data_IF_025510254880
#
_entry.id   IF_025510254880
#
_cell.length_a   1.000
_cell.length_b   1.000
_cell.length_c   1.000
_cell.angle_alpha   90.00
_cell.angle_beta   90.00
_cell.angle_gamma   90.00
#
_symmetry.space_group_name_H-M   'P 1'
#
loop_
_entity.id
_entity.type
_entity.pdbx_description
1 polymer ?
#
# COMPACT_ATOMS: atom_id res chain seq x y z
N UNK A 1 3.82 -0.09 -16.95
CA UNK A 1 3.40 -0.83 -18.22
C UNK A 1 2.28 -0.29 -18.47
N UNK A 2 2.31 -0.52 -20.19
CA UNK A 2 0.83 -0.08 -21.26
C UNK A 2 0.42 -1.14 -21.95
N UNK A 3 -0.42 -1.55 -22.00
CA UNK A 3 -1.42 -2.83 -23.40
C UNK A 3 -2.27 -1.62 -23.39
N UNK A 4 -2.46 -2.66 -24.73
CA UNK A 4 -3.65 -2.08 -25.37
C UNK A 4 -4.79 -3.62 -25.30
N UNK A 5 -5.81 -3.00 -24.42
CA UNK A 5 -6.99 -4.36 -24.89
C UNK A 5 -8.22 -4.05 -25.78
N UNK A 6 -8.92 -5.26 -26.11
CA UNK A 6 -9.77 -5.39 -26.90
C UNK A 6 -11.05 -4.59 -26.41
N UNK A 7 -12.49 -4.02 -26.49
CA UNK A 7 -13.60 -3.60 -26.03
C UNK A 7 -13.87 -4.54 -25.20
N UNK A 8 -14.77 -4.36 -24.06
CA UNK A 8 -15.25 -5.72 -23.07
C UNK A 8 -14.33 -5.45 -22.04
N UNK A 9 -14.89 -6.03 -21.25
CA UNK A 9 -14.24 -6.85 -19.88
C UNK A 9 -12.59 -7.31 -20.18
N UNK A 10 -11.40 -6.93 -19.36
CA UNK A 10 -10.38 -7.73 -19.59
C UNK A 10 -9.74 -7.62 -18.76
N UNK A 11 -8.88 -8.47 -18.23
CA UNK A 11 -8.32 -9.09 -17.15
C UNK A 11 -6.55 -9.09 -17.25
N UNK A 12 -5.75 -8.14 -16.51
CA UNK A 12 -4.28 -8.17 -16.65
C UNK A 12 -3.52 -9.10 -15.38
N UNK A 13 -2.84 -10.07 -15.86
CA UNK A 13 -2.18 -10.95 -14.98
C UNK A 13 -1.34 -11.15 -15.42
N UNK A 14 0.09 -10.73 -16.31
CA UNK A 14 1.10 -10.16 -16.61
C UNK A 14 2.16 -9.18 -15.48
N UNK A 15 1.17 -8.72 -14.57
CA UNK A 15 2.01 -8.09 -13.51
C UNK A 15 3.38 -8.45 -12.88
N UNK A 16 4.20 -8.18 -13.35
CA UNK A 16 5.95 -8.43 -12.94
C UNK A 16 5.30 -8.52 -11.32
N UNK A 17 5.42 -9.16 -10.05
CA UNK A 17 5.38 -9.19 -8.84
C UNK A 17 6.56 -8.79 -8.45
N UNK A 18 6.91 -7.34 -8.35
CA UNK A 18 7.31 -6.67 -7.42
C UNK A 18 7.14 -6.89 -5.87
N UNK A 19 7.95 -6.81 -5.40
CA UNK A 19 7.85 -7.29 -3.67
C UNK A 19 7.20 -5.73 -3.66
N UNK A 20 6.58 -4.66 -4.11
CA UNK A 20 6.36 -3.14 -3.89
C UNK A 20 5.00 -3.74 -3.35
N UNK A 21 5.11 -2.98 -1.61
CA UNK A 21 3.94 -2.60 -1.02
C UNK A 21 3.26 -1.67 -1.46
N UNK A 22 2.16 -1.09 -2.76
CA UNK A 22 2.18 0.50 -3.52
C UNK A 22 0.68 0.30 -4.32
N UNK A 23 -0.41 1.08 -4.10
CA UNK A 23 -0.78 0.93 -5.17
C UNK A 23 -1.02 1.17 -6.83
N UNK A 24 -2.08 0.67 -6.90
CA UNK A 24 -1.59 0.65 -8.62
C UNK A 24 -2.60 2.03 -9.22
N UNK A 25 -2.19 2.53 -9.77
CA UNK A 25 -2.94 3.73 -10.54
C UNK A 25 -2.93 3.43 -12.30
N UNK A 26 -4.14 3.56 -11.87
CA UNK A 26 -4.71 2.37 -13.56
C UNK A 26 -5.26 3.74 -14.30
N UNK A 27 -4.82 3.80 -15.16
CA UNK A 27 -5.51 4.51 -16.45
C UNK A 27 -6.04 4.36 -17.58
N UNK A 28 -7.37 3.96 -17.87
CA UNK A 28 -8.16 3.67 -19.17
C UNK A 28 -8.39 4.95 -19.84
N UNK A 29 -7.64 4.60 -21.09
CA UNK A 29 -7.55 5.59 -22.29
C UNK A 29 -8.33 5.35 -23.39
N UNK A 30 -9.91 5.69 -23.52
CA UNK A 30 -10.62 5.12 -24.98
C UNK A 30 -10.25 5.41 -26.11
N UNK A 31 -10.39 5.32 -27.05
CA UNK A 31 -10.27 5.44 -28.23
C UNK A 31 -11.32 6.63 -28.32
N UNK A 32 -12.21 6.88 -27.93
CA UNK A 32 -13.19 8.43 -27.79
C UNK A 32 -12.30 9.65 -27.33
N UNK A 33 -11.04 9.47 -26.65
CA UNK A 33 -10.01 10.17 -25.77
C UNK A 33 -10.47 10.47 -24.46
N UNK A 34 -11.89 9.70 -24.28
CA UNK A 34 -12.19 9.94 -22.53
C UNK A 34 -11.20 9.08 -21.75
N UNK A 35 -10.57 9.50 -20.65
CA UNK A 35 -9.87 8.71 -19.60
C UNK A 35 -10.37 8.71 -18.51
N UNK A 36 -10.53 7.04 -18.04
CA UNK A 36 -10.71 6.97 -16.70
C UNK A 36 -9.94 6.63 -15.89
N UNK A 37 -9.32 7.15 -14.80
CA UNK A 37 -8.52 7.18 -13.55
C UNK A 37 -8.83 6.42 -12.29
N UNK A 38 -8.57 5.32 -12.25
CA UNK A 38 -8.83 4.57 -10.83
C UNK A 38 -7.24 3.94 -9.72
N UNK A 39 -7.43 3.79 -9.16
CA UNK A 39 -6.57 3.38 -8.49
C UNK A 39 -6.70 1.81 -7.50
N UNK A 40 -5.70 0.90 -7.83
CA UNK A 40 -6.17 -0.32 -7.48
C UNK A 40 -5.43 -0.74 -6.23
N UNK A 41 -6.60 -1.14 -5.11
CA UNK A 41 -4.83 -1.18 -3.59
C UNK A 41 -4.18 -2.74 -4.18
N UNK A 42 -3.04 -2.65 -4.23
CA UNK A 42 -2.25 -3.25 -4.12
C UNK A 42 -0.98 -3.76 -2.76
N UNK A 43 -2.36 -4.34 -1.68
CA UNK A 43 -2.10 -4.79 -0.29
C UNK A 43 -1.51 -6.13 -0.85
N UNK A 44 -0.34 -6.27 0.17
CA UNK A 44 -0.10 -7.70 0.09
C UNK A 44 -0.58 -8.46 1.10
N UNK A 45 -0.74 -10.06 1.33
CA UNK A 45 -1.59 -10.46 2.50
C UNK A 45 -0.16 -10.28 3.56
N UNK A 46 -1.25 -10.09 4.76
CA UNK A 46 -0.14 -9.95 6.17
C UNK A 46 1.31 -10.65 6.24
N UNK A 47 2.20 -9.96 6.02
CA UNK A 47 3.68 -10.39 5.88
C UNK A 47 4.25 -10.98 6.91
N UNK A 48 3.96 -12.04 6.80
CA UNK A 48 4.49 -13.46 7.89
C UNK A 48 6.10 -13.94 8.25
N UNK A 49 6.77 -13.75 9.00
CA UNK A 49 8.07 -14.16 9.04
C UNK A 49 8.41 -15.11 10.00
N UNK A 50 8.82 -16.55 9.00
CA UNK A 50 9.18 -17.23 9.77
C UNK A 50 10.08 -17.64 11.02
N UNK A 51 9.36 -18.29 12.21
CA UNK A 51 10.46 -17.83 13.81
C UNK A 51 12.18 -18.19 13.51
N UNK A 52 12.43 -17.10 13.95
CA UNK A 52 13.88 -17.31 14.22
C UNK A 52 14.51 -16.55 12.78
N UNK A 53 13.69 -15.89 11.73
CA UNK A 53 14.18 -15.16 10.83
C UNK A 53 13.81 -13.66 10.98
N UNK A 54 14.48 -12.98 9.89
CA UNK A 54 14.55 -11.75 9.94
C UNK A 54 14.36 -10.97 8.60
N UNK A 55 13.62 -10.11 8.61
CA UNK A 55 13.95 -9.26 7.24
C UNK A 55 13.80 -8.09 6.88
N UNK A 56 14.48 -7.47 6.29
CA UNK A 56 15.02 -5.78 6.40
C UNK A 56 15.05 -5.17 5.32
N UNK A 57 14.72 -4.27 5.00
CA UNK A 57 15.30 -3.09 3.87
C UNK A 57 15.76 -2.03 4.24
N UNK A 58 16.71 -1.75 3.38
CA UNK A 58 17.40 -0.20 4.06
C UNK A 58 17.29 0.23 2.43
N UNK A 59 16.87 1.85 2.17
CA UNK A 59 17.13 2.74 1.26
C UNK A 59 17.34 3.62 1.36
N UNK A 60 17.95 4.35 0.35
CA UNK A 60 18.64 5.77 0.92
C UNK A 60 18.69 6.34 -0.49
N UNK A 61 18.06 8.06 -1.03
CA UNK A 61 18.31 8.16 -2.29
C UNK A 61 17.38 9.54 -2.22
N UNK A 62 16.95 9.31 -3.57
CA UNK A 62 16.23 10.32 -3.93
C UNK A 62 14.98 9.91 -5.16
N UNK A 63 13.69 10.60 -4.56
CA UNK A 63 12.14 10.16 -5.04
C UNK A 63 12.68 10.86 -6.53
N UNK A 64 12.56 9.91 -7.42
CA UNK A 64 12.89 10.12 -9.15
C UNK A 64 11.84 11.11 -9.73
N UNK A 65 10.39 10.59 -9.11
CA UNK A 65 9.37 12.01 -9.55
C UNK A 65 9.27 12.98 -9.44
N UNK A 66 10.08 13.45 -8.54
CA UNK A 66 10.16 14.77 -7.84
C UNK A 66 11.41 15.43 -8.09
N UNK A 67 12.29 15.46 -8.91
CA UNK A 67 13.12 16.45 -9.31
C UNK A 67 13.24 17.76 -9.11
N UNK A 68 12.10 18.57 -9.25
CA UNK A 68 12.31 19.93 -8.84
C UNK A 68 12.47 20.49 -7.49
N UNK A 69 12.18 19.44 -6.64
CA UNK A 69 11.88 19.64 -4.77
C UNK A 69 13.38 18.88 -4.21
N UNK A 70 13.45 19.41 -3.33
CA UNK A 70 14.16 18.56 -2.00
C UNK A 70 13.14 17.43 -1.79
N UNK A 71 13.74 16.26 -2.23
CA UNK A 71 12.96 14.92 -2.38
C UNK A 71 14.11 13.41 -2.09
N UNK A 72 15.37 13.94 -1.21
CA UNK A 72 15.97 13.16 -0.38
C UNK A 72 15.51 12.24 0.97
N UNK A 73 15.04 11.01 0.69
CA UNK A 73 14.39 9.96 1.73
C UNK A 73 15.98 8.83 1.98
N UNK A 74 15.31 8.48 3.80
CA UNK A 74 15.80 7.52 4.24
C UNK A 74 14.79 7.10 4.61
N UNK A 75 15.03 5.31 4.10
CA UNK A 75 13.51 4.14 4.58
C UNK A 75 14.35 3.52 5.46
N UNK A 76 13.92 2.21 6.85
CA UNK A 76 14.29 1.04 6.73
C UNK A 76 12.38 0.65 7.72
N UNK A 77 12.82 -0.64 6.89
CA UNK A 77 11.82 -1.73 7.37
C UNK A 77 12.46 -2.74 8.03
N UNK A 78 11.61 -3.49 8.71
CA UNK A 78 12.45 -4.54 9.64
C UNK A 78 10.81 -5.20 10.40
N UNK A 79 11.62 -6.99 9.87
CA UNK A 79 10.50 -7.66 10.48
C UNK A 79 10.83 -9.13 11.16
N UNK A 80 10.53 -9.37 12.18
CA UNK A 80 11.01 -10.32 13.28
C UNK A 80 9.67 -11.40 13.26
N UNK A 81 10.06 -13.03 12.61
CA UNK A 81 9.35 -13.61 13.00
C UNK A 81 9.27 -14.12 14.60
N UNK A 82 8.84 -13.48 15.56
CA UNK A 82 9.21 -14.03 17.15
C UNK A 82 8.84 -15.36 17.46
N UNK A 83 7.64 -16.33 16.95
CA UNK A 83 7.20 -17.85 16.99
C UNK A 83 6.64 -17.98 15.67
N UNK A 84 5.88 -19.67 15.99
CA UNK A 84 4.95 -19.61 15.15
C UNK A 84 3.81 -18.99 14.57
N UNK A 85 3.29 -17.61 15.49
CA UNK A 85 2.63 -17.41 15.36
C UNK A 85 1.94 -15.72 15.41
N UNK A 86 3.64 -14.91 15.78
CA UNK A 86 3.61 -13.35 15.69
C UNK A 86 5.04 -13.44 15.09
N UNK A 87 4.13 -12.14 14.21
CA UNK A 87 5.59 -11.39 13.39
C UNK A 87 5.62 -10.07 13.70
N UNK A 88 6.95 -9.56 14.51
CA UNK A 88 6.84 -8.28 14.55
C UNK A 88 7.21 -7.87 12.89
N UNK A 89 6.45 -6.19 13.55
CA UNK A 89 6.43 -5.60 11.90
C UNK A 89 6.94 -3.87 12.69
N UNK A 90 8.35 -3.54 12.26
CA UNK A 90 8.85 -2.10 13.10
C UNK A 90 9.06 -0.95 10.76
N UNK A 91 9.02 -0.41 11.11
CA UNK A 91 9.38 0.70 10.18
C UNK A 91 9.95 2.09 10.50
N UNK A 92 10.76 3.05 9.40
CA UNK A 92 10.82 4.44 9.50
C UNK A 92 11.10 4.90 8.37
N UNK A 93 10.55 6.12 8.14
CA UNK A 93 10.74 7.11 6.68
C UNK A 93 11.12 8.55 7.14
N UNK A 94 12.13 8.80 6.63
CA UNK A 94 12.65 10.44 6.89
C UNK A 94 13.25 10.82 5.98
N UNK A 95 12.45 11.98 6.14
CA UNK A 95 13.01 13.29 4.74
C UNK A 95 13.06 14.27 4.90
N UNK A 96 13.40 15.38 4.06
CA UNK A 96 13.87 16.89 4.66
C UNK A 96 11.49 17.40 5.08
N UNK A 97 12.17 17.98 6.35
CA UNK A 97 10.59 18.28 7.06
C UNK A 97 9.54 17.15 6.91
N UNK A 98 10.20 15.91 7.25
CA UNK A 98 8.77 14.59 7.08
C UNK A 98 9.54 13.49 8.06
N UNK A 99 8.86 13.00 8.65
CA UNK A 99 9.31 11.80 9.49
C UNK A 99 8.17 10.99 9.22
N UNK A 100 8.67 9.64 9.64
CA UNK A 100 7.46 8.61 9.59
C UNK A 100 7.74 7.43 10.24
N UNK A 101 6.94 6.63 11.02
CA UNK A 101 7.16 5.80 11.97
C UNK A 101 6.18 4.53 12.24
N UNK A 102 6.45 2.98 11.78
CA UNK A 102 5.32 2.00 12.06
C UNK A 102 6.06 1.02 12.62
N UNK A 103 4.68 0.67 13.44
CA UNK A 103 5.16 -0.47 14.44
C UNK A 103 3.64 -1.40 13.57
N UNK A 104 4.01 -2.68 14.32
CA UNK A 104 2.66 -3.47 14.21
C UNK A 104 3.01 -5.32 14.28
N UNK A 105 2.30 -5.89 13.82
CA UNK A 105 2.27 -7.04 13.46
C UNK A 105 1.22 -8.21 13.15
N UNK A 106 1.62 -9.29 12.64
CA UNK A 106 0.75 -9.83 12.26
C UNK A 106 0.74 -11.76 13.44
N UNK A 107 -0.58 -11.91 13.69
CA UNK A 107 -0.99 -12.83 14.70
C UNK A 107 -1.38 -14.02 14.32
N UNK A 108 -1.25 -15.09 13.40
CA UNK A 108 -1.42 -15.84 12.86
C UNK A 108 -2.04 -17.49 13.78
N UNK A 109 -2.77 -17.49 13.43
CA UNK A 109 -3.66 -18.84 14.30
C UNK A 109 -4.12 -19.77 13.05
N UNK A 110 -4.65 -21.17 13.75
CA UNK A 110 -5.45 -21.86 12.51
C UNK A 110 -6.63 -21.32 12.19
N UNK A 111 -7.10 -20.53 12.73
CA UNK A 111 -8.08 -19.56 12.15
C UNK A 111 -8.42 -18.59 10.84
N UNK A 112 -6.77 -18.37 10.72
CA UNK A 112 -6.64 -17.37 9.88
C UNK A 112 -5.14 -16.80 10.20
N UNK A 113 -4.92 -15.23 9.42
CA UNK A 113 -3.76 -14.71 10.13
C UNK A 113 -4.39 -12.79 10.33
N UNK A 114 -4.39 -12.39 11.11
CA UNK A 114 -4.80 -11.08 11.44
C UNK A 114 -3.00 -10.09 11.68
N UNK A 115 -3.17 -8.98 10.89
CA UNK A 115 -2.07 -7.99 10.91
C UNK A 115 -2.87 -6.57 11.68
N UNK A 116 -1.98 -5.95 12.44
CA UNK A 116 -2.37 -4.74 12.86
C UNK A 116 -0.81 -4.27 12.50
N UNK A 117 -1.29 -2.50 12.00
CA UNK A 117 0.46 -1.70 11.90
C UNK A 117 -0.31 -0.24 11.68
N UNK A 118 -0.04 0.13 12.35
CA UNK A 118 -0.05 1.39 12.96
C UNK A 118 1.42 2.48 12.73
N UNK A 119 0.47 3.73 11.34
CA UNK A 119 2.06 4.53 11.33
C UNK A 119 1.97 6.10 11.72
N UNK A 120 2.51 6.58 12.25
CA UNK A 120 2.65 7.61 12.87
C UNK A 120 3.26 8.57 11.84
N UNK A 121 2.66 9.88 11.35
CA UNK A 121 3.63 10.77 10.62
C UNK A 121 3.73 12.30 11.39
N UNK A 122 4.60 12.86 10.77
CA UNK A 122 4.83 14.16 10.93
C UNK A 122 5.43 14.45 9.99
N UNK A 123 4.78 15.76 9.17
CA UNK A 123 5.14 16.65 8.17
C UNK A 123 4.86 17.42 8.01
N UNK A 124 5.32 18.27 7.37
CA UNK A 124 4.87 20.02 6.48
C UNK A 124 4.63 19.89 5.35
N UNK A 125 3.13 20.16 5.18
CA UNK A 125 2.57 19.45 3.66
C UNK A 125 2.22 20.96 3.28
N UNK A 126 0.94 21.00 3.25
CA UNK A 126 -0.24 22.10 2.51
C UNK A 126 0.21 23.41 3.28
N UNK A 127 0.61 24.66 2.61
CA UNK A 127 1.11 25.40 2.51
C UNK A 127 2.32 26.00 3.89
N UNK A 128 3.31 24.95 4.10
CA UNK A 128 4.10 24.50 5.00
C UNK A 128 3.57 24.70 6.39
N UNK A 129 2.30 24.36 6.54
CA UNK A 129 1.72 23.84 7.83
C UNK A 129 2.19 22.26 8.24
N UNK A 130 2.47 22.22 9.88
CA UNK A 130 2.58 21.57 10.10
C UNK A 130 1.58 20.04 10.33
N UNK A 131 1.48 19.05 9.68
CA UNK A 131 0.65 17.79 9.54
C UNK A 131 1.04 16.80 10.70
N UNK A 132 0.31 16.39 11.58
CA UNK A 132 0.55 14.98 12.45
C UNK A 132 -0.67 14.24 12.68
N UNK A 133 -0.44 12.78 12.25
CA UNK A 133 -1.43 12.16 12.51
C UNK A 133 -1.06 10.64 12.43
N UNK A 134 -1.94 9.40 12.51
CA UNK A 134 -1.93 8.48 12.43
C UNK A 134 -2.36 7.51 11.75
N UNK A 135 -2.22 6.58 10.91
CA UNK A 135 -2.88 4.75 10.14
C UNK A 135 -2.92 4.03 10.60
N UNK A 136 -4.01 3.27 11.28
CA UNK A 136 -4.24 2.09 11.39
C UNK A 136 -4.51 1.20 10.26
N UNK A 137 -4.02 -0.27 9.67
CA UNK A 137 -4.26 -0.68 9.54
C UNK A 137 -4.35 -2.10 10.16
N UNK A 138 -5.73 -2.63 9.96
CA UNK A 138 -6.13 -4.31 9.88
C UNK A 138 -5.90 -5.09 9.28
N UNK A 139 -5.61 -5.91 8.49
CA UNK A 139 -5.92 -6.97 7.56
C UNK A 139 -6.02 -8.73 8.58
N UNK A 140 -6.48 -9.04 7.71
CA UNK A 140 -7.03 -10.30 7.78
C UNK A 140 -7.29 -11.36 6.08
N UNK A 141 -6.31 -12.82 6.68
CA UNK A 141 -6.74 -13.61 5.34
C UNK A 141 -6.67 -14.93 5.95
N UNK A 142 -7.65 -15.33 5.01
CA UNK A 142 -7.70 -17.25 5.19
C UNK A 142 -7.38 -17.85 3.89
N UNK A 143 -7.26 -18.99 4.38
CA UNK A 143 -7.02 -20.24 3.02
C UNK A 143 -8.68 -21.62 3.73
N UNK A 144 -9.31 -21.66 3.46
CA UNK A 144 -10.47 -22.53 3.72
C UNK A 144 -10.22 -23.94 3.16
N UNK A 145 -10.28 -25.46 4.01
CA UNK A 145 -10.23 -26.12 3.09
C UNK A 145 -11.20 -26.41 1.78
N UNK A 146 -12.03 -25.67 1.68
CA UNK A 146 -13.17 -25.77 0.46
C UNK A 146 -12.19 -25.51 -0.74
N UNK A 147 -11.35 -24.78 -0.64
CA UNK A 147 -9.91 -24.24 -1.65
C UNK A 147 -10.68 -22.79 -2.08
N UNK A 148 -11.56 -22.37 -0.63
CA UNK A 148 -11.92 -21.04 -0.88
C UNK A 148 -10.80 -20.56 -0.34
N UNK A 149 -10.51 -19.42 -1.18
CA UNK A 149 -9.21 -18.53 -0.99
C UNK A 149 -9.38 -16.94 -0.09
N UNK A 150 -9.81 -16.76 0.90
CA UNK A 150 -10.00 -15.38 0.94
C UNK A 150 -8.96 -14.55 1.55
N UNK A 151 -8.28 -14.27 0.38
CA UNK A 151 -7.15 -13.60 -0.03
C UNK A 151 -6.55 -12.77 1.35
N UNK A 152 -7.32 -11.69 1.07
CA UNK A 152 -6.96 -10.34 2.04
C UNK A 152 -8.47 -9.69 2.27
N UNK A 153 -8.89 -9.28 3.28
CA UNK A 153 -9.82 -8.18 3.64
C UNK A 153 -8.43 -7.25 4.51
N UNK A 154 -8.78 -6.04 4.10
CA UNK A 154 -8.20 -5.19 4.82
C UNK A 154 -8.84 -3.57 4.59
N UNK A 155 -8.63 -3.33 6.47
CA UNK A 155 -9.24 -2.26 6.58
C UNK A 155 -8.29 -0.87 7.28
N UNK A 156 -7.92 0.65 6.23
CA UNK A 156 -7.16 1.45 6.54
C UNK A 156 -7.91 2.51 7.30
N UNK A 157 -7.45 3.01 8.07
CA UNK A 157 -8.18 3.93 8.71
C UNK A 157 -6.73 5.39 9.00
N UNK A 158 -7.09 6.72 8.59
CA UNK A 158 -6.31 7.38 8.77
C UNK A 158 -6.82 9.02 9.25
N UNK A 159 -5.85 9.09 10.51
CA UNK A 159 -6.35 10.49 11.14
C UNK A 159 -6.17 11.47 9.70
N UNK A 160 -7.37 13.04 10.05
CA UNK A 160 -6.76 13.98 9.02
C UNK A 160 -5.31 14.16 8.97
N UNK A 161 -5.02 14.50 10.11
CA UNK A 161 -3.49 14.77 10.04
C UNK A 161 -2.35 14.08 9.13
N UNK A 162 -2.89 12.88 9.10
CA UNK A 162 -1.53 12.05 8.22
C UNK A 162 -1.32 12.10 7.31
N UNK A 163 0.05 12.07 7.12
CA UNK A 163 0.61 11.96 5.76
C UNK A 163 1.49 11.07 4.98
N UNK A 164 1.47 10.55 3.74
CA UNK A 164 2.37 9.73 3.11
C UNK A 164 3.77 10.66 2.87
N UNK A 165 4.80 10.00 2.78
CA UNK A 165 5.85 11.08 1.81
C UNK A 165 5.87 11.03 0.31
N UNK A 166 5.13 10.34 -0.08
CA UNK A 166 4.53 10.64 -1.76
C UNK A 166 3.77 11.66 -1.82
N UNK A 167 2.72 11.99 -0.78
CA UNK A 167 1.42 13.31 -0.72
C UNK A 167 2.45 14.14 -0.41
N UNK A 168 3.44 14.24 0.53
CA UNK A 168 4.10 15.37 0.74
C UNK A 168 4.82 15.87 -0.58
N UNK A 169 5.59 14.55 -1.41
CA UNK A 169 6.48 15.56 -2.03
C UNK A 169 5.41 16.06 -2.94
N UNK A 170 4.44 16.02 -3.68
CA UNK A 170 3.55 16.34 -4.48
C UNK A 170 2.76 17.22 -4.20
N UNK A 171 2.22 17.61 -3.13
CA UNK A 171 1.56 18.80 -2.87
C UNK A 171 2.96 20.21 -2.42
N UNK A 172 4.39 19.61 -2.06
CA UNK A 172 5.20 20.78 -2.51
C UNK A 172 5.78 21.21 -3.28
N UNK A 173 5.22 19.99 -4.56
CA UNK A 173 6.32 20.48 -5.95
C UNK A 173 4.78 21.15 -6.79
N UNK A 174 3.43 20.76 -6.71
CA UNK A 174 2.56 21.43 -6.80
C UNK A 174 2.71 23.25 -6.46
N UNK A 175 3.14 23.46 -5.20
CA UNK A 175 3.27 24.40 -4.53
C UNK A 175 4.43 25.61 -5.17
N UNK A 176 5.49 24.59 -6.07
CA UNK A 176 7.12 25.41 -6.30
C UNK A 176 6.84 25.65 -7.90
N UNK A 177 5.45 24.41 -8.43
CA UNK A 177 5.68 24.81 -10.23
C UNK A 177 4.13 25.09 -10.31
N UNK A 178 3.32 25.03 -9.45
CA UNK A 178 1.90 25.25 -10.24
C UNK A 178 1.63 24.23 -11.18
N UNK A 179 2.00 22.99 -10.93
CA UNK A 179 1.13 21.86 -11.57
C UNK A 179 0.42 20.50 -10.64
N UNK A 180 -0.72 21.08 -10.98
CA UNK A 180 -1.68 20.34 -10.14
C UNK A 180 -1.09 18.63 -9.41
N UNK A 181 -1.42 18.48 -8.86
CA UNK A 181 -1.60 17.50 -7.48
C UNK A 181 -2.67 16.46 -7.49
N UNK A 182 -2.77 15.56 -8.09
CA UNK A 182 -3.74 14.47 -7.49
C UNK A 182 -3.48 13.21 -6.87
N UNK A 183 -4.01 13.12 -5.82
CA UNK A 183 -4.07 11.61 -4.96
C UNK A 183 -5.19 11.20 -4.58
N UNK A 184 -5.64 10.34 -4.44
CA UNK A 184 -6.81 9.75 -3.79
C UNK A 184 -6.16 9.26 -2.49
N UNK A 185 -5.40 9.08 -2.35
CA UNK A 185 -4.69 8.76 -0.62
C UNK A 185 -4.80 10.02 0.17
N UNK A 186 -4.56 11.31 -0.66
CA UNK A 186 -4.37 12.38 0.06
C UNK A 186 -5.46 12.69 0.76
N UNK A 187 -5.70 12.90 2.11
CA UNK A 187 -6.92 12.96 3.15
C UNK A 187 -8.09 11.74 3.36
N UNK A 188 -7.50 10.64 2.49
CA UNK A 188 -8.39 9.15 2.95
C UNK A 188 -8.48 9.11 4.13
N UNK A 189 -9.40 9.20 4.37
CA UNK A 189 -10.14 8.37 5.94
C UNK A 189 -9.94 6.90 6.13
N UNK A 190 -10.95 6.58 5.18
CA UNK A 190 -11.26 5.22 5.43
C UNK A 190 -10.67 4.52 4.13
N UNK A 191 -10.02 3.24 3.88
CA UNK A 191 -9.96 2.24 3.10
C UNK A 191 -10.69 0.61 3.27
N UNK A 192 -11.49 0.46 2.28
CA UNK A 192 -11.95 -0.96 2.91
C UNK A 192 -11.52 -1.80 1.34
N UNK A 193 -10.44 -2.86 1.83
CA UNK A 193 -10.52 -3.14 0.13
C UNK A 193 -10.70 -5.08 0.83
N UNK A 194 -11.28 -5.77 -0.27
CA UNK A 194 -11.63 -7.34 0.10
C UNK A 194 -11.60 -7.71 -1.17
N UNK A 195 -10.36 -9.18 -1.10
CA UNK A 195 -10.54 -10.22 -2.50
C UNK A 195 -11.22 -11.68 -1.81
N UNK A 196 -11.84 -11.80 -2.60
CA UNK A 196 -12.04 -13.18 -2.51
C UNK A 196 -11.87 -14.06 -3.35
N UNK A 197 -11.70 -15.37 -3.83
CA UNK A 197 -11.69 -16.12 -4.80
C UNK A 197 -12.24 -17.41 -4.77
N UNK A 198 -12.81 -18.11 -5.16
CA UNK A 198 -13.17 -19.61 -4.85
C UNK A 198 -13.71 -20.38 -6.76
N UNK A 199 -12.93 -20.83 -6.24
CA UNK A 199 -12.80 -21.89 -7.44
C UNK A 199 -14.03 -22.99 -7.30
N UNK A 200 -14.86 -22.80 -8.28
CA UNK A 200 -15.77 -23.68 -8.48
C UNK A 200 -15.35 -24.99 -9.14
N UNK A 201 -15.43 -26.05 -8.32
CA UNK A 201 -15.33 -27.43 -9.55
C UNK A 201 -16.03 -27.60 -10.35
N UNK A 202 -15.07 -28.39 -11.65
CA UNK A 202 -15.37 -28.45 -12.74
C UNK A 202 -16.63 -29.63 -12.48
N UNK A 203 -18.01 -29.58 -12.20
CA UNK A 203 -18.94 -29.98 -12.97
C UNK A 203 -19.32 -30.06 -14.09
N UNK A 204 -19.63 -30.66 -15.11
CA UNK A 204 -19.80 -31.14 -16.45
C UNK A 204 -18.55 -31.66 -17.25
N UNK A 205 -18.33 -32.89 -17.52
CA UNK A 205 -18.07 -33.60 -18.41
C UNK A 205 -17.95 -35.33 -18.02
N UNK A 206 -19.56 -35.81 -18.17
CA UNK A 206 -19.88 -36.92 -18.08
C UNK A 206 -20.73 -37.39 -19.15
#
# INVERSE_FOLDING_TARGET
>A
MKTNVPPGPFYIDDLYNTRYQGDLEVEVIEASGKTSRFTVPYSSVPDSVRPGNWHYSLAFGRVRQYYDIENRFFEGTFQHGVNNTITLNLGSRIAQRYQAWLAGGVWATGMGAFGLNATWSNARAEHNDRQQGWRAELSYSKTFTTGTNLVLAAYRYSTNGFRDLQDVLGVRREAKTGIDYYSDTLHQRNRLSATVSQPLGTAWHA
#
